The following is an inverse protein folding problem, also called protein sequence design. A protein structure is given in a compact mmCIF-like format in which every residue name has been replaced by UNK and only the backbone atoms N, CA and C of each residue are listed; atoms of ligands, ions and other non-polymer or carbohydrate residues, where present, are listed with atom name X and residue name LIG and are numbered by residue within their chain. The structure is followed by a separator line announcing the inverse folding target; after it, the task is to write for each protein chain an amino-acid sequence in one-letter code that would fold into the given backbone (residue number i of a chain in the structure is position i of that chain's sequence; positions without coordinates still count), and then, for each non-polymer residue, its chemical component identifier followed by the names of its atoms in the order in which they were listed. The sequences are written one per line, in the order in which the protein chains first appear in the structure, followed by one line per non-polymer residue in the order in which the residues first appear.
data_IF_928626464098
#
_entry.id   IF_928626464098
#
_cell.length_a   1.000
_cell.length_b   1.000
_cell.length_c   1.000
_cell.angle_alpha   90.00
_cell.angle_beta   90.00
_cell.angle_gamma   90.00
#
_symmetry.space_group_name_H-M   'P 1'
#
loop_
_entity.id
_entity.type
_entity.pdbx_description
1 polymer ?
#
# COMPACT_ATOMS: atom_id res chain seq x y z
N UNK A 1 2.34 3.11 2.86
CA UNK A 1 1.40 3.15 4.56
C UNK A 1 2.34 3.20 5.76
N UNK A 2 2.58 4.17 6.54
CA UNK A 2 3.51 3.98 7.22
C UNK A 2 3.34 3.35 8.40
N UNK A 3 3.26 1.72 8.50
CA UNK A 3 2.81 0.65 9.00
C UNK A 3 4.09 0.31 9.09
N UNK A 4 5.20 -1.03 9.95
CA UNK A 4 5.85 -1.67 9.35
C UNK A 4 5.87 -2.91 8.08
N UNK A 5 7.18 -3.28 7.84
CA UNK A 5 6.56 -4.21 6.86
C UNK A 5 5.68 -5.38 7.63
N UNK A 6 5.98 -5.90 8.54
CA UNK A 6 5.24 -7.00 9.38
C UNK A 6 3.69 -6.72 9.63
N UNK A 7 3.75 -5.44 9.54
CA UNK A 7 2.13 -5.10 10.39
C UNK A 7 1.43 -5.08 8.60
N UNK A 8 2.06 -4.69 7.58
CA UNK A 8 1.55 -4.18 6.71
C UNK A 8 1.65 -5.91 5.56
N UNK A 9 2.08 -7.04 5.89
CA UNK A 9 1.75 -8.20 5.78
C UNK A 9 1.09 -9.21 6.00
N UNK A 10 0.72 -9.17 7.46
CA UNK A 10 0.98 -10.05 8.56
C UNK A 10 -0.96 -9.67 8.97
N UNK A 11 -1.30 -8.39 8.89
CA UNK A 11 -2.49 -7.57 9.80
C UNK A 11 -3.08 -6.64 8.79
N UNK A 12 -2.97 -6.92 7.17
CA UNK A 12 -3.53 -5.94 6.48
C UNK A 12 -5.08 -5.86 6.38
N UNK A 13 -5.81 -7.05 6.77
CA UNK A 13 -6.95 -7.07 6.54
C UNK A 13 -7.97 -6.57 7.55
N UNK A 14 -6.92 -6.48 8.64
CA UNK A 14 -7.26 -5.90 10.55
C UNK A 14 -7.36 -4.62 10.30
N UNK A 15 -6.37 -4.32 9.73
CA UNK A 15 -5.73 -2.95 9.42
C UNK A 15 -7.08 -2.33 8.57
N UNK A 16 -7.53 -2.54 7.36
CA UNK A 16 -8.51 -2.41 6.55
C UNK A 16 -9.67 -2.54 7.16
N UNK A 17 -9.95 -3.11 7.68
CA UNK A 17 -11.34 -3.67 8.64
C UNK A 17 -11.40 -2.37 9.91
N UNK A 18 -10.17 -1.71 10.05
CA UNK A 18 -10.31 -0.59 11.49
C UNK A 18 -10.51 0.50 10.77
N UNK A 19 -9.79 0.59 9.60
CA UNK A 19 -9.98 1.70 8.81
C UNK A 19 -11.39 2.57 8.16
N UNK A 20 -11.67 1.21 7.68
CA UNK A 20 -13.18 1.35 7.23
C UNK A 20 -14.08 1.66 8.40
N UNK A 21 -14.27 0.82 9.32
CA UNK A 21 -15.46 1.43 10.57
C UNK A 21 -14.96 2.32 10.97
N UNK A 22 -13.98 3.03 11.39
CA UNK A 22 -13.47 4.28 11.44
C UNK A 22 -13.80 5.39 10.47
N UNK A 23 -13.93 5.01 9.35
CA UNK A 23 -14.49 5.91 8.38
C UNK A 23 -15.81 6.28 8.43
N UNK A 24 -16.66 4.95 8.63
CA UNK A 24 -17.94 5.07 8.63
C UNK A 24 -18.88 5.90 9.57
N UNK A 25 -18.00 5.52 11.01
CA UNK A 25 -18.10 5.93 12.01
C UNK A 25 -17.87 7.74 11.81
N UNK A 26 -16.97 8.17 11.31
CA UNK A 26 -16.41 9.71 11.18
C UNK A 26 -17.64 10.01 10.33
N UNK A 27 -17.92 9.47 9.28
CA UNK A 27 -19.06 9.95 8.19
C UNK A 27 -20.27 10.32 8.99
N UNK A 28 -20.64 9.32 9.87
CA UNK A 28 -22.02 9.51 10.54
C UNK A 28 -21.75 10.39 11.43
N UNK A 29 -20.85 10.98 12.18
CA UNK A 29 -20.24 12.06 13.23
C UNK A 29 -20.46 13.36 12.33
N UNK A 30 -20.07 13.33 11.39
CA UNK A 30 -20.04 14.99 10.35
C UNK A 30 -21.58 14.89 9.96
N UNK A 31 -22.39 14.00 10.12
CA UNK A 31 -23.58 13.79 9.46
C UNK A 31 -23.88 13.85 7.97
N UNK A 32 -23.01 13.06 7.36
CA UNK A 32 -22.71 12.96 5.90
C UNK A 32 -23.87 12.34 5.32
N UNK A 33 -24.60 13.46 4.60
CA UNK A 33 -25.91 12.76 3.89
C UNK A 33 -25.92 12.50 2.61
N UNK A 34 -24.65 11.57 2.35
CA UNK A 34 -24.23 10.80 0.88
C UNK A 34 -24.03 8.69 1.77
N UNK A 35 -23.92 7.95 0.34
CA UNK A 35 -24.00 6.87 0.88
C UNK A 35 -22.59 6.59 1.32
N UNK A 36 -22.75 5.72 2.85
CA UNK A 36 -21.94 5.19 3.67
C UNK A 36 -21.69 4.17 3.38
N UNK A 37 -20.46 3.41 2.38
CA UNK A 37 -19.63 2.26 1.57
C UNK A 37 -19.72 1.45 2.43
N UNK A 38 -20.03 0.36 2.65
CA UNK A 38 -19.95 -0.91 3.24
C UNK A 38 -18.54 -1.51 3.17
N UNK A 39 -18.19 -2.48 4.08
CA UNK A 39 -17.00 -3.32 3.89
C UNK A 39 -16.95 -4.07 2.93
N UNK A 40 -17.94 -4.60 1.52
CA UNK A 40 -18.05 -5.61 1.18
C UNK A 40 -18.06 -4.21 -0.34
N UNK A 41 -18.39 -3.36 -0.63
CA UNK A 41 -18.64 -2.46 -1.43
C UNK A 41 -17.01 -1.70 -1.36
N UNK A 42 -16.53 -1.55 -0.61
CA UNK A 42 -15.12 -0.70 -0.63
C UNK A 42 -13.68 -2.52 -0.76
N UNK A 43 -14.23 -3.62 -0.54
CA UNK A 43 -13.42 -4.55 -0.94
C UNK A 43 -13.48 -5.08 -2.19
N UNK A 44 -15.09 -5.05 -2.90
CA UNK A 44 -14.71 -4.59 -3.93
C UNK A 44 -14.10 -4.32 -5.15
N UNK A 45 -14.08 -2.72 -4.84
CA UNK A 45 -13.36 -1.38 -5.42
C UNK A 45 -12.42 -1.86 -4.95
N UNK A 46 -11.08 -2.55 -4.34
CA UNK A 46 -9.99 -2.86 -4.40
C UNK A 46 -9.81 -3.65 -4.78
N UNK A 47 -10.65 -4.85 -5.37
CA UNK A 47 -10.31 -5.72 -5.94
C UNK A 47 -10.12 -5.18 -7.40
N UNK A 48 -11.20 -4.37 -7.99
CA UNK A 48 -11.45 -3.78 -9.17
C UNK A 48 -10.15 -2.55 -9.59
N UNK A 49 -9.71 -2.00 -8.55
CA UNK A 49 -9.05 -1.45 -8.86
C UNK A 49 -7.47 -1.93 -8.27
N UNK A 50 -7.29 -3.44 -8.53
CA UNK A 50 -6.03 -3.88 -7.92
C UNK A 50 -4.75 -3.30 -8.90
N UNK A 51 -4.75 -3.60 -9.78
CA UNK A 51 -3.76 -3.04 -10.60
C UNK A 51 -3.32 -1.24 -10.25
N UNK A 52 -3.63 -0.29 -9.73
CA UNK A 52 -3.33 0.60 -9.01
C UNK A 52 -2.73 0.56 -7.80
N UNK A 53 -3.53 -0.69 -6.80
CA UNK A 53 -2.07 -1.37 -6.16
C UNK A 53 -1.27 -1.31 -6.18
N UNK A 54 -0.57 -2.65 -7.37
CA UNK A 54 0.77 -2.81 -7.79
C UNK A 54 0.97 -1.22 -8.37
N UNK A 55 0.68 -0.58 -8.99
CA UNK A 55 1.17 0.91 -9.08
C UNK A 55 1.72 1.28 -7.78
N UNK A 56 0.96 1.87 -7.09
CA UNK A 56 1.51 2.09 -5.77
C UNK A 56 2.15 1.39 -4.90
N UNK A 57 2.64 0.31 -5.03
CA UNK A 57 3.59 -0.36 -4.65
C UNK A 57 5.20 -0.21 -5.09
N UNK A 58 4.86 -0.60 -5.97
CA UNK A 58 6.16 -0.30 -7.52
C UNK A 58 6.28 1.14 -7.18
N UNK A 59 5.58 2.19 -6.97
CA UNK A 59 6.12 3.53 -7.33
C UNK A 59 6.29 4.10 -5.57
N UNK A 60 5.93 3.57 -4.77
CA UNK A 60 5.70 4.32 -3.57
C UNK A 60 6.64 3.36 -2.85
N UNK A 61 6.66 1.92 -2.97
CA UNK A 61 8.07 1.08 -1.66
C UNK A 61 8.36 2.10 -1.16
N UNK A 62 9.66 2.20 -2.07
CA UNK A 62 10.79 2.92 -1.76
C UNK A 62 10.89 4.35 -0.88
N UNK A 63 9.71 5.40 -1.07
CA UNK A 63 9.43 6.05 -0.32
C UNK A 63 8.89 5.79 1.09
N UNK A 64 8.30 4.52 1.63
CA UNK A 64 7.95 3.80 2.84
C UNK A 64 9.36 3.46 3.55
N UNK A 65 10.07 2.88 2.82
CA UNK A 65 11.63 2.51 3.35
C UNK A 65 12.27 4.01 3.63
N UNK A 66 12.31 5.05 2.84
CA UNK A 66 12.87 6.31 3.01
C UNK A 66 12.27 7.13 3.96
N UNK A 67 11.35 6.72 4.60
CA UNK A 67 10.84 7.59 5.97
C UNK A 67 10.79 6.70 7.18
N UNK A 68 10.89 5.48 6.94
CA UNK A 68 11.90 4.63 8.03
C UNK A 68 13.17 4.33 8.41
N UNK A 69 14.28 4.61 6.77
CA UNK A 69 15.50 4.16 7.41
C UNK A 69 16.21 5.84 6.64
N UNK A 70 16.69 6.15 7.66
CA UNK A 70 17.20 7.57 7.55
C UNK A 70 18.37 7.99 6.77
N UNK A 71 19.12 6.52 6.73
CA UNK A 71 20.35 6.46 5.63
C UNK A 71 20.16 6.68 3.99
N UNK A 72 18.75 6.62 3.88
CA UNK A 72 17.91 6.80 2.21
C UNK A 72 17.64 8.29 2.75
N UNK A 73 18.63 9.10 1.52
CA UNK A 73 18.05 10.35 0.94
C UNK A 73 16.82 10.62 0.04
N UNK A 74 16.00 10.87 0.76
CA UNK A 74 14.55 11.57 0.23
C UNK A 74 14.84 12.36 -0.78
N UNK A 75 15.33 13.31 -1.12
CA UNK A 75 15.55 14.12 -1.99
C UNK A 75 16.02 13.76 -3.20
N UNK A 76 17.08 13.08 -2.74
CA UNK A 76 17.70 12.22 -4.32
C UNK A 76 16.65 11.34 -4.83
N UNK A 77 16.04 10.28 -4.25
CA UNK A 77 14.56 9.64 -4.57
C UNK A 77 13.75 10.57 -5.82
N UNK A 78 13.35 11.66 -5.14
CA UNK A 78 12.59 12.61 -5.98
C UNK A 78 12.97 13.13 -7.20
N UNK A 79 14.15 13.44 -7.12
CA UNK A 79 15.25 14.65 -7.98
C UNK A 79 15.67 13.78 -9.35
N UNK A 80 15.80 12.21 -8.68
CA UNK A 80 17.08 11.65 -9.87
C UNK A 80 16.31 10.47 -9.84
N UNK A 81 16.01 9.93 -11.13
CA UNK A 81 15.57 9.06 -11.86
C UNK A 81 17.15 7.66 -11.77
N UNK A 82 17.85 8.41 -11.87
CA UNK A 82 19.30 7.32 -11.48
C UNK A 82 19.17 6.60 -10.41
N UNK A 83 18.87 7.75 -9.40
CA UNK A 83 18.93 7.35 -8.16
C UNK A 83 17.94 6.17 -7.17
N UNK A 84 16.68 6.94 -8.34
CA UNK A 84 15.41 6.05 -7.75
C UNK A 84 15.86 4.70 -8.55
N UNK A 85 16.13 4.37 -10.13
CA UNK A 85 16.81 2.62 -10.39
C UNK A 85 17.60 2.22 -9.26
N UNK A 86 18.66 2.50 -9.19
CA UNK A 86 19.60 2.02 -7.93
C UNK A 86 19.01 1.65 -6.94
N UNK A 87 17.95 1.84 -6.12
CA UNK A 87 17.17 1.89 -5.10
C UNK A 87 16.09 1.00 -5.25
N UNK A 88 16.02 0.19 -6.57
CA UNK A 88 15.27 -0.80 -7.22
C UNK A 88 16.63 -2.06 -7.23
N UNK A 89 17.59 -1.85 -6.86
CA UNK A 89 18.34 -2.91 -7.12
C UNK A 89 19.07 -2.97 -5.69
N UNK A 90 18.25 -2.37 -4.56
CA UNK A 90 18.64 -2.60 -3.04
C UNK A 90 18.20 -3.84 -2.34
N UNK A 91 19.18 -4.83 -2.33
CA UNK A 91 18.74 -5.87 -1.49
C UNK A 91 17.16 -5.67 -0.57
N UNK A 92 17.47 -4.96 0.20
CA UNK A 92 16.23 -4.76 1.28
C UNK A 92 14.62 -4.52 0.19
N UNK A 93 14.68 -3.97 -0.75
CA UNK A 93 13.43 -3.50 -1.70
C UNK A 93 13.30 -4.94 -2.22
N UNK A 94 14.22 -5.67 -2.82
CA UNK A 94 14.03 -7.10 -3.82
C UNK A 94 13.64 -8.13 -3.07
N UNK A 95 14.03 -8.05 -1.57
CA UNK A 95 13.42 -9.27 -0.92
C UNK A 95 12.14 -8.94 -0.04
N UNK A 96 11.66 -7.44 0.04
CA UNK A 96 10.39 -7.56 0.39
C UNK A 96 9.12 -7.68 -1.27
N UNK A 97 10.08 -7.63 -2.03
CA UNK A 97 9.35 -7.90 -3.46
C UNK A 97 8.92 -9.36 -3.62
N UNK A 98 10.32 -10.12 -3.34
CA UNK A 98 10.15 -11.99 -3.24
C UNK A 98 9.46 -12.29 -2.23
N UNK A 99 8.57 -11.44 -1.30
CA UNK A 99 7.14 -12.02 -0.22
C UNK A 99 6.22 -11.50 -1.03
N UNK A 100 6.04 -10.06 -1.61
CA UNK A 100 4.60 -9.33 -1.83
C UNK A 100 4.35 -9.99 -3.06
N UNK A 101 5.29 -10.15 -4.07
CA UNK A 101 5.02 -10.85 -5.28
C UNK A 101 3.86 -11.74 -5.32
N UNK A 102 4.44 -12.79 -4.76
CA UNK A 102 3.80 -14.22 -4.56
C UNK A 102 2.11 -14.23 -4.24
N UNK A 103 2.23 -12.75 -3.10
CA UNK A 103 1.15 -12.92 -2.56
C UNK A 103 0.10 -12.46 -3.34
N UNK A 104 0.58 -11.59 -4.20
CA UNK A 104 -0.66 -10.26 -5.36
C UNK A 104 -0.73 -11.58 -6.36
N UNK A 105 -0.07 -12.13 -6.55
CA UNK A 105 -0.14 -13.25 -7.79
C UNK A 105 -1.33 -14.68 -7.00
N UNK A 106 -1.44 -14.84 -5.73
CA UNK A 106 -2.42 -15.65 -4.95
C UNK A 106 -3.97 -15.10 -4.89
N UNK A 107 -3.45 -13.79 -5.20
CA UNK A 107 -4.55 -12.93 -4.70
C UNK A 107 -5.69 -12.46 -6.43
N UNK A 108 -4.98 -13.28 -7.07
CA UNK A 108 -5.61 -12.76 -8.79
C UNK A 108 -4.96 -11.12 -9.35
N UNK A 109 -3.89 -10.72 -8.77
CA UNK A 109 -3.81 -9.58 -9.16
C UNK A 109 -2.88 -9.20 -10.81
N UNK A 110 -2.83 -10.43 -11.33
CA UNK A 110 -2.10 -10.40 -12.20
C UNK A 110 -3.30 -11.92 -13.07
N UNK A 111 -4.09 -11.75 -12.86
CA UNK A 111 -5.37 -12.79 -14.06
C UNK A 111 -6.28 -11.04 -14.54
N UNK A 112 -6.29 -12.20 -16.03
CA UNK A 112 -7.45 -11.30 -16.67
C UNK A 112 -8.69 -10.72 -16.28
#
# INVERSE_FOLDING_TARGET
MMYSPSMRRERMDELLYYYIINLQETLRKVEFHGHIPTIQEIRAEMQAYRHWGLYLIFTLLYFNYALVDESIEMDKLVESETARRAYYANPKILDELRILLPRFLHLGYFEE
#
